data_IF_004781896477
#
_entry.id   IF_004781896477
#
_cell.length_a   1.000
_cell.length_b   1.000
_cell.length_c   1.000
_cell.angle_alpha   90.00
_cell.angle_beta   90.00
_cell.angle_gamma   90.00
#
_symmetry.space_group_name_H-M   'P 1'
#
loop_
_entity.id
_entity.type
_entity.pdbx_description
1 polymer ?
#
# COMPACT_ATOMS: atom_id res chain seq x y z
N UNK A 1 -1.24 -12.72 -26.49
CA UNK A 1 -0.90 -13.65 -25.90
C UNK A 1 -0.88 -12.83 -23.99
N UNK A 2 -2.15 -12.67 -23.42
CA UNK A 2 -1.65 -12.53 -22.25
C UNK A 2 -1.29 -13.52 -21.11
N UNK A 3 0.32 -13.17 -20.58
CA UNK A 3 0.36 -13.72 -19.45
C UNK A 3 0.22 -13.35 -18.31
N UNK A 4 -1.35 -13.75 -17.82
CA UNK A 4 -2.26 -13.50 -17.00
C UNK A 4 -0.83 -14.18 -15.50
N UNK A 5 -0.01 -13.67 -14.96
CA UNK A 5 0.94 -13.95 -14.07
C UNK A 5 0.16 -14.42 -13.02
N UNK A 6 -0.48 -15.50 -13.24
CA UNK A 6 -1.05 -16.11 -11.52
C UNK A 6 0.16 -16.20 -10.31
N UNK A 7 0.29 -15.02 -9.50
CA UNK A 7 1.03 -15.21 -9.05
C UNK A 7 1.23 -16.41 -7.86
N UNK A 8 2.17 -17.32 -7.94
CA UNK A 8 2.42 -18.57 -7.34
C UNK A 8 1.58 -18.40 -5.99
N UNK A 9 0.48 -19.12 -5.34
CA UNK A 9 0.05 -19.28 -3.95
C UNK A 9 1.09 -20.14 -2.90
N UNK A 10 2.16 -20.99 -3.98
CA UNK A 10 2.41 -22.00 -3.01
C UNK A 10 3.38 -21.86 -2.11
N UNK A 11 3.90 -20.16 -2.26
CA UNK A 11 4.99 -19.88 -1.18
C UNK A 11 4.41 -19.35 0.22
N UNK A 12 3.65 -19.20 0.77
CA UNK A 12 3.34 -18.59 1.90
C UNK A 12 2.44 -19.65 2.89
N UNK A 13 2.91 -20.95 3.35
CA UNK A 13 1.84 -21.16 4.23
C UNK A 13 1.38 -20.66 5.42
N UNK A 14 -0.02 -21.47 5.93
CA UNK A 14 -0.34 -20.83 7.05
C UNK A 14 0.29 -20.23 8.23
N UNK A 15 1.15 -21.36 8.50
CA UNK A 15 2.28 -21.41 9.55
C UNK A 15 3.05 -20.16 9.35
N UNK A 16 4.05 -20.00 8.05
CA UNK A 16 4.02 -18.40 7.69
C UNK A 16 3.43 -17.19 7.79
N UNK A 17 2.30 -17.39 7.38
CA UNK A 17 1.76 -16.24 7.50
C UNK A 17 1.05 -16.36 8.90
N UNK A 18 1.33 -16.74 9.98
CA UNK A 18 0.88 -16.57 11.40
C UNK A 18 2.00 -16.02 12.06
N UNK A 19 3.23 -16.43 11.73
CA UNK A 19 5.05 -16.16 11.71
C UNK A 19 4.86 -14.66 11.61
N UNK A 20 4.09 -14.32 10.45
CA UNK A 20 4.61 -12.81 9.87
C UNK A 20 3.36 -11.94 10.61
N UNK A 21 2.44 -12.51 11.11
CA UNK A 21 1.48 -11.66 12.32
C UNK A 21 2.06 -10.86 12.86
N UNK A 22 2.85 -11.86 14.03
CA UNK A 22 4.13 -12.02 15.54
C UNK A 22 4.78 -10.23 15.30
N UNK A 23 5.52 -10.40 13.75
CA UNK A 23 6.24 -9.40 13.45
C UNK A 23 5.77 -7.99 12.90
N UNK A 24 4.39 -8.11 11.64
CA UNK A 24 4.44 -7.00 10.49
C UNK A 24 2.65 -6.76 10.90
N UNK A 25 2.15 -5.80 10.49
CA UNK A 25 1.16 -5.66 10.69
C UNK A 25 0.40 -5.03 9.23
N UNK A 26 -0.12 -6.15 8.43
CA UNK A 26 -0.86 -5.72 7.26
C UNK A 26 -1.87 -4.71 6.75
N UNK A 27 -2.04 -4.62 6.15
CA UNK A 27 -3.46 -4.19 6.02
C UNK A 27 -3.19 -3.51 4.19
N UNK A 28 -4.30 -3.67 3.66
CA UNK A 28 -5.25 -3.41 1.82
C UNK A 28 -5.04 -1.74 1.96
N UNK A 29 -5.26 -1.48 0.83
CA UNK A 29 -5.81 -0.69 -0.05
C UNK A 29 -6.17 -0.92 -1.37
N UNK A 30 -6.69 -0.14 -2.08
CA UNK A 30 -6.96 0.20 -3.42
C UNK A 30 -7.33 0.98 -4.06
N UNK A 31 -7.34 1.63 -5.50
CA UNK A 31 -7.29 2.90 -5.56
C UNK A 31 -8.25 2.40 -7.04
N UNK A 32 -9.46 3.44 -6.97
CA UNK A 32 -10.77 3.74 -8.32
C UNK A 32 -9.90 4.68 -9.23
N UNK A 33 -9.25 4.26 -10.45
CA UNK A 33 -8.89 4.83 -11.35
C UNK A 33 -9.85 6.29 -11.93
N UNK A 34 -11.05 5.65 -11.98
CA UNK A 34 -11.90 6.80 -12.73
C UNK A 34 -12.40 8.05 -11.81
N UNK A 35 -12.32 7.63 -10.33
CA UNK A 35 -12.24 8.96 -9.56
C UNK A 35 -10.84 9.88 -8.96
N UNK A 36 -9.91 8.52 -9.46
CA UNK A 36 -9.06 9.10 -8.12
C UNK A 36 -8.49 8.89 -6.31
N UNK A 37 -9.61 8.35 -6.57
CA UNK A 37 -9.95 8.06 -5.09
C UNK A 37 -8.82 6.64 -4.19
N UNK A 38 -8.10 6.61 -3.49
CA UNK A 38 -7.90 5.26 -2.74
C UNK A 38 -8.29 4.97 -1.55
N UNK A 39 -8.97 3.67 -1.54
CA UNK A 39 -9.43 3.00 0.16
C UNK A 39 -8.95 2.24 0.57
N UNK A 40 -8.24 2.90 1.73
CA UNK A 40 -7.38 2.59 2.94
C UNK A 40 -7.64 1.76 4.07
N UNK A 41 -7.20 0.76 4.65
CA UNK A 41 -7.54 -0.09 5.28
C UNK A 41 -7.45 0.75 6.96
N UNK A 42 -8.43 0.64 7.73
CA UNK A 42 -8.31 1.21 9.19
C UNK A 42 -7.07 1.36 9.97
N UNK A 43 -6.21 0.00 9.74
CA UNK A 43 -4.84 0.02 10.62
C UNK A 43 -3.93 0.94 9.65
N UNK A 44 -4.31 0.53 8.39
CA UNK A 44 -2.97 1.38 7.30
C UNK A 44 -3.26 3.09 7.43
N UNK A 45 -4.29 3.88 7.80
CA UNK A 45 -5.21 4.77 8.39
C UNK A 45 -4.43 5.39 9.47
N UNK A 46 -4.59 4.82 10.65
CA UNK A 46 -4.21 5.09 11.62
C UNK A 46 -2.64 5.32 11.87
N UNK A 47 -1.99 4.31 11.33
CA UNK A 47 -0.37 4.30 11.07
C UNK A 47 0.11 5.37 10.37
N UNK A 48 -0.65 5.78 8.73
CA UNK A 48 -0.38 6.55 8.15
C UNK A 48 -0.76 8.00 8.92
N UNK A 49 -1.32 8.16 10.08
CA UNK A 49 -1.42 9.35 10.85
C UNK A 49 -3.14 9.57 9.79
N UNK A 50 -3.29 9.13 9.01
CA UNK A 50 -5.05 9.47 8.46
C UNK A 50 -6.44 9.62 9.16
N UNK A 51 -6.77 10.77 8.76
CA UNK A 51 -8.72 10.67 9.85
C UNK A 51 -9.39 9.44 9.73
N UNK A 52 -9.90 9.14 10.98
CA UNK A 52 -10.38 7.92 10.78
C UNK A 52 -11.80 7.33 10.46
N UNK A 53 -11.96 8.63 10.58
CA UNK A 53 -13.92 9.27 9.92
C UNK A 53 -14.41 9.00 8.89
N UNK A 54 -13.30 8.35 7.47
CA UNK A 54 -13.29 8.12 6.15
C UNK A 54 -12.29 7.41 6.19
N UNK A 55 -12.32 6.70 5.22
CA UNK A 55 -11.90 5.41 3.81
C UNK A 55 -11.59 6.06 2.81
N UNK A 56 -11.78 7.03 2.05
CA UNK A 56 -11.39 7.30 1.18
C UNK A 56 -10.44 8.82 0.74
N UNK A 57 -9.37 8.77 0.43
CA UNK A 57 -8.30 9.67 -0.17
C UNK A 57 -7.67 9.74 -1.21
N UNK A 58 -7.58 11.09 -1.52
CA UNK A 58 -6.57 11.27 -2.64
C UNK A 58 -4.98 10.82 -2.76
N UNK A 59 -4.07 10.87 -3.76
CA UNK A 59 -3.18 10.26 -3.73
C UNK A 59 -2.28 10.93 -3.07
N UNK A 60 -2.45 12.61 -3.42
CA UNK A 60 -1.41 13.45 -2.66
C UNK A 60 -1.77 13.39 -1.04
N UNK A 61 -2.88 12.92 -0.55
CA UNK A 61 -3.44 13.02 0.76
C UNK A 61 -2.28 12.01 1.73
N UNK A 62 -2.17 10.89 0.59
CA UNK A 62 -1.15 9.97 1.37
C UNK A 62 -0.29 9.95 1.04
N UNK A 63 0.76 10.62 0.05
CA UNK A 63 1.86 10.89 -0.08
C UNK A 63 2.74 11.71 1.13
N UNK A 64 1.64 12.72 1.36
CA UNK A 64 1.89 13.29 2.29
C UNK A 64 2.47 13.50 3.81
N UNK A 65 2.27 12.24 3.65
CA UNK A 65 1.99 10.80 4.97
C UNK A 65 3.93 10.94 4.91
N UNK A 66 4.31 11.30 4.01
CA UNK A 66 6.00 10.60 4.06
C UNK A 66 6.92 11.82 3.68
N UNK A 67 8.01 11.56 3.55
CA UNK A 67 9.15 12.48 3.44
C UNK A 67 9.09 13.27 2.40
N UNK A 68 8.96 14.35 2.34
CA UNK A 68 8.70 15.42 0.82
C UNK A 68 9.75 14.83 -0.09
N UNK A 69 11.05 14.62 0.20
CA UNK A 69 11.72 14.31 -0.82
C UNK A 69 11.55 13.03 -1.35
N UNK A 70 10.85 11.98 -1.55
CA UNK A 70 9.96 11.03 -2.61
C UNK A 70 8.82 11.27 -3.06
N UNK A 71 8.09 12.18 -2.60
CA UNK A 71 6.51 12.39 -3.13
C UNK A 71 6.61 12.33 -4.73
N UNK A 72 7.60 13.08 -5.27
CA UNK A 72 7.21 12.84 -7.16
C UNK A 72 7.44 10.83 -7.47
N UNK A 73 8.25 11.11 -6.67
CA UNK A 73 8.76 9.29 -6.80
C UNK A 73 7.47 8.25 -6.64
N UNK A 74 6.89 8.77 -5.43
CA UNK A 74 5.85 7.76 -5.11
C UNK A 74 4.79 8.13 -5.90
N UNK A 75 4.16 9.19 -6.59
CA UNK A 75 3.44 9.68 -7.36
C UNK A 75 3.67 8.92 -9.07
N UNK A 76 5.01 9.06 -9.26
CA UNK A 76 5.24 8.60 -10.66
C UNK A 76 5.23 7.00 -10.64
N UNK A 77 5.24 6.36 -9.46
CA UNK A 77 5.19 4.92 -9.14
C UNK A 77 3.90 4.39 -9.51
N UNK A 78 2.43 5.15 -9.17
CA UNK A 78 1.08 4.70 -9.50
C UNK A 78 0.72 5.27 -10.89
N UNK A 79 1.04 6.31 -11.31
CA UNK A 79 0.80 6.96 -12.53
C UNK A 79 1.42 5.37 -13.79
N UNK A 80 2.76 5.40 -13.47
CA UNK A 80 3.13 4.18 -14.25
C UNK A 80 2.47 2.70 -14.23
N UNK A 81 2.32 2.69 -12.66
CA UNK A 81 1.67 1.41 -12.27
C UNK A 81 0.18 1.11 -13.37
N UNK A 82 -0.87 2.31 -13.38
CA UNK A 82 -1.90 2.72 -13.94
C UNK A 82 -1.68 2.35 -15.21
N UNK A 83 -0.64 2.99 -15.65
CA UNK A 83 -0.19 3.25 -17.36
C UNK A 83 0.44 1.85 -18.06
N UNK A 84 0.68 1.12 -17.73
CA UNK A 84 1.79 -0.23 -17.72
C UNK A 84 1.50 -1.23 -17.56
N UNK A 85 0.12 -1.31 -16.52
CA UNK A 85 -0.45 -2.50 -15.44
C UNK A 85 -0.04 -2.90 -14.88
N UNK A 86 1.65 -2.98 -14.72
CA UNK A 86 2.37 -3.42 -13.77
C UNK A 86 2.57 -3.45 -12.27
N UNK A 87 3.06 -4.48 -11.22
CA UNK A 87 3.43 -4.60 -10.14
C UNK A 87 4.61 -3.53 -9.90
N UNK A 88 4.54 -2.79 -8.46
CA UNK A 88 5.50 -2.07 -7.87
C UNK A 88 5.46 -2.05 -6.36
N UNK A 89 6.31 -1.60 -5.74
CA UNK A 89 6.37 -1.68 -4.31
C UNK A 89 7.42 -0.42 -4.25
N UNK A 90 7.69 0.24 -3.17
CA UNK A 90 8.66 0.85 -2.39
C UNK A 90 8.27 1.19 -1.10
N UNK A 91 9.33 1.93 -0.20
CA UNK A 91 9.59 1.52 1.34
C UNK A 91 9.29 3.44 1.36
N UNK A 92 9.47 3.59 2.32
CA UNK A 92 9.21 5.22 2.67
C UNK A 92 8.78 5.31 4.31
N UNK A 93 9.95 6.28 4.95
CA UNK A 93 9.61 6.62 6.33
C UNK A 93 8.35 7.32 6.38
N UNK A 94 7.36 6.84 7.36
CA UNK A 94 6.27 7.79 7.58
C UNK A 94 6.46 9.03 8.36
N UNK A 95 6.22 10.42 8.30
CA UNK A 95 6.57 11.71 8.81
C UNK A 95 5.59 11.53 9.74
N UNK A 96 5.99 11.34 11.21
CA UNK A 96 4.93 11.46 12.53
C UNK A 96 5.67 12.55 13.40
N UNK A 97 4.71 13.34 14.11
CA UNK A 97 5.33 14.39 15.09
C UNK A 97 6.52 13.90 15.87
N UNK A 98 6.24 12.21 16.24
CA UNK A 98 6.53 11.74 17.33
C UNK A 98 8.58 10.72 16.57
N UNK A 99 9.30 11.19 17.56
CA UNK A 99 10.65 10.07 17.17
C UNK A 99 10.77 8.83 16.24
N UNK A 100 9.19 7.97 16.51
CA UNK A 100 9.07 6.96 15.89
C UNK A 100 9.04 6.77 14.37
N UNK A 101 10.64 6.54 13.71
CA UNK A 101 10.60 6.63 12.63
C UNK A 101 10.29 5.30 12.00
N UNK A 102 8.87 5.13 11.58
CA UNK A 102 8.21 4.07 11.26
C UNK A 102 8.16 4.20 9.72
N UNK A 103 9.11 2.86 9.15
CA UNK A 103 8.92 2.74 7.55
C UNK A 103 7.56 1.71 7.40
N UNK A 104 6.90 2.06 6.30
CA UNK A 104 6.33 1.58 5.13
C UNK A 104 6.68 0.68 4.29
N UNK A 105 5.91 -0.70 4.09
CA UNK A 105 6.62 -1.18 2.42
C UNK A 105 5.20 -1.14 1.84
N UNK A 106 5.13 -0.07 1.06
CA UNK A 106 3.82 -0.84 0.05
C UNK A 106 4.20 -1.55 -0.96
N UNK A 107 3.20 -2.60 -1.35
CA UNK A 107 3.34 -3.55 -2.61
C UNK A 107 1.71 -3.27 -3.21
N UNK A 108 1.78 -2.80 -4.32
CA UNK A 108 0.74 -2.49 -5.19
C UNK A 108 0.45 -3.01 -6.88
N UNK A 109 -0.43 -4.00 -7.54
CA UNK A 109 -0.77 -4.19 -8.36
C UNK A 109 -2.01 -3.57 -8.99
N UNK A 110 -1.83 -3.78 -10.59
CA UNK A 110 -3.22 -3.66 -11.25
C UNK A 110 -3.86 -4.87 -11.12
N UNK A 111 -5.20 -4.69 -11.09
CA UNK A 111 -6.16 -5.55 -11.52
C UNK A 111 -7.20 -5.48 -12.38
N UNK A 112 -7.58 -6.30 -12.88
CA UNK A 112 -8.69 -6.46 -14.80
C UNK A 112 -9.75 -6.39 -14.09
N UNK A 113 -10.56 -5.38 -14.17
CA UNK A 113 -11.80 -5.34 -13.80
C UNK A 113 -12.85 -6.42 -14.69
N UNK A 114 -12.23 -7.29 -14.95
CA UNK A 114 -13.57 -8.21 -15.57
C UNK A 114 -14.70 -9.05 -14.65
N UNK A 115 -14.26 -8.67 -13.04
CA UNK A 115 -15.03 -9.18 -12.01
C UNK A 115 -15.59 -8.51 -11.07
N UNK A 116 -15.28 -7.28 -11.17
CA UNK A 116 -15.69 -6.62 -10.23
C UNK A 116 -16.82 -4.84 -10.80
N UNK A 117 -17.62 -4.71 -9.91
CA UNK A 117 -18.51 -3.74 -10.85
C UNK A 117 -18.01 -1.90 -10.04
N UNK A 118 -17.15 -2.21 -9.67
CA UNK A 118 -16.41 -1.02 -8.53
C UNK A 118 -15.45 0.05 -8.78
N UNK A 119 -14.90 -0.37 -10.53
CA UNK A 119 -14.10 0.60 -11.08
C UNK A 119 -12.56 0.43 -10.21
N UNK A 120 -12.23 -0.31 -9.28
CA UNK A 120 -10.82 -0.69 -8.99
C UNK A 120 -10.03 -1.01 -9.24
N UNK A 121 -9.01 -0.06 -10.24
CA UNK A 121 -7.59 -0.68 -10.92
C UNK A 121 -6.67 -1.46 -10.51
N UNK A 122 -6.19 -0.59 -9.26
CA UNK A 122 -5.09 -1.03 -8.40
C UNK A 122 -5.65 -1.36 -6.70
N UNK A 123 -4.48 -2.47 -6.72
CA UNK A 123 -4.59 -2.54 -5.27
C UNK A 123 -3.45 -3.30 -4.60
N UNK A 124 -3.77 -3.87 -3.46
CA UNK A 124 -2.27 -4.02 -2.45
C UNK A 124 -2.21 -3.34 -1.44
N UNK A 125 -1.13 -4.26 -0.60
CA UNK A 125 -0.93 -4.09 0.39
C UNK A 125 -0.05 -3.01 1.51
N UNK A 126 -0.50 -2.60 2.56
CA UNK A 126 1.11 -1.73 3.50
C UNK A 126 1.30 -2.66 4.50
N UNK A 127 2.72 -2.92 4.82
CA UNK A 127 3.32 -3.60 5.66
C UNK A 127 4.08 -2.94 6.27
N UNK A 128 3.58 -2.97 7.87
CA UNK A 128 4.54 -2.21 8.72
C UNK A 128 5.09 -2.77 9.74
N UNK A 129 6.35 -2.97 10.70
CA UNK A 129 7.03 -3.60 11.46
C UNK A 129 5.99 -3.15 12.34
N UNK A 130 5.96 -4.31 13.42
CA UNK A 130 5.36 -3.73 15.10
C UNK A 130 6.48 -3.45 15.56
N UNK A 131 7.29 -3.56 15.83
CA UNK A 131 8.83 -2.99 16.57
C UNK A 131 9.14 -2.08 16.24
N UNK A 132 9.49 -0.98 17.20
CA UNK A 132 9.62 0.27 17.44
C UNK A 132 11.58 0.45 17.64
N UNK A 133 11.85 -0.67 18.53
CA UNK A 133 13.81 -0.94 18.54
C UNK A 133 14.31 -1.02 17.01
N UNK A 134 14.77 -0.69 16.40
CA UNK A 134 15.16 -1.06 15.15
C UNK A 134 15.61 0.01 14.23
N UNK A 135 15.67 1.42 14.83
CA UNK A 135 16.34 2.76 14.08
C UNK A 135 18.16 2.20 14.41
N UNK A 136 18.60 1.80 13.05
CA UNK A 136 20.04 1.88 12.61
C UNK A 136 20.47 2.98 11.50
#
# INVERSE_FOLDING_TARGET
>A
MNDKMQAPTDFLDQATINLLSEFCIVDHWSANLANAMLKIGHRARTLHGLPEDRTAFGLLELVRCYDDSIHDKIIKLFEHAAFESRPFNFSAAIKQPSDDHRIVHCFGAYRSLEDQSDGEELYGVFLFSRGTYGHL
#
